data_IF_553418565917
#
_entry.id   IF_553418565917
#
_cell.length_a   1.000
_cell.length_b   1.000
_cell.length_c   1.000
_cell.angle_alpha   90.00
_cell.angle_beta   90.00
_cell.angle_gamma   90.00
#
_symmetry.space_group_name_H-M   'P 1'
#
loop_
_entity.id
_entity.type
_entity.pdbx_description
1 polymer ?
#
# COMPACT_ATOMS: atom_id res chain seq x y z
N UNK A 1 -37.72 -17.06 -27.80
CA UNK A 1 -37.26 -15.72 -27.87
C UNK A 1 -35.72 -15.56 -27.64
N UNK A 2 -35.38 -14.99 -28.49
CA UNK A 2 -33.60 -14.62 -28.90
C UNK A 2 -33.25 -13.71 -27.43
N UNK A 3 -32.46 -13.73 -26.60
CA UNK A 3 -32.24 -12.66 -25.36
C UNK A 3 -31.03 -12.10 -26.28
N UNK A 4 -31.25 -10.91 -26.73
CA UNK A 4 -30.18 -10.13 -27.50
C UNK A 4 -29.95 -9.47 -26.26
N UNK A 5 -28.71 -9.72 -25.72
CA UNK A 5 -27.99 -8.83 -24.44
C UNK A 5 -27.02 -7.77 -25.86
N UNK A 6 -27.29 -6.55 -24.93
CA UNK A 6 -26.62 -5.37 -25.79
C UNK A 6 -24.89 -5.35 -25.54
N UNK A 7 -24.51 -6.03 -26.32
CA UNK A 7 -23.10 -5.86 -26.39
C UNK A 7 -22.61 -4.42 -26.24
N UNK A 8 -22.97 -3.43 -25.04
CA UNK A 8 -22.72 -2.27 -25.03
C UNK A 8 -21.58 -2.12 -24.86
N UNK A 9 -20.37 -1.75 -25.61
CA UNK A 9 -18.80 -1.50 -25.10
C UNK A 9 -18.83 -0.81 -23.75
N UNK A 10 -17.26 -0.86 -22.86
CA UNK A 10 -17.08 -0.21 -21.85
C UNK A 10 -17.44 1.46 -21.75
N UNK A 11 -18.24 1.54 -21.41
CA UNK A 11 -18.86 3.15 -21.30
C UNK A 11 -18.12 3.62 -20.29
N UNK A 12 -17.68 4.65 -20.65
CA UNK A 12 -17.01 5.35 -19.51
C UNK A 12 -17.72 5.91 -18.26
N UNK A 13 -17.40 6.00 -16.56
CA UNK A 13 -18.08 6.48 -16.02
C UNK A 13 -18.00 7.89 -16.30
N UNK A 14 -19.45 8.32 -15.85
CA UNK A 14 -19.49 10.12 -16.90
C UNK A 14 -18.77 10.83 -15.27
N UNK A 15 -18.38 10.32 -14.05
CA UNK A 15 -17.75 11.08 -13.01
C UNK A 15 -15.78 11.03 -13.27
N UNK A 16 -15.54 10.42 -14.24
CA UNK A 16 -13.81 10.03 -15.11
C UNK A 16 -13.87 11.36 -15.75
N UNK A 17 -13.14 11.90 -14.71
CA UNK A 17 -12.08 13.14 -15.68
C UNK A 17 -11.13 13.10 -16.78
N UNK A 18 -11.31 12.25 -16.98
CA UNK A 18 -10.17 11.09 -18.57
C UNK A 18 -10.70 10.45 -18.95
N UNK A 19 -10.73 10.27 -20.29
CA UNK A 19 -11.02 9.05 -21.00
C UNK A 19 -10.45 8.02 -20.64
N UNK A 20 -11.00 7.19 -21.08
CA UNK A 20 -10.70 5.62 -20.77
C UNK A 20 -9.37 4.78 -21.02
N UNK A 21 -8.94 5.63 -22.15
CA UNK A 21 -7.28 5.48 -22.75
C UNK A 21 -6.26 5.83 -22.04
N UNK A 22 -6.71 7.21 -21.68
CA UNK A 22 -5.52 7.54 -20.29
C UNK A 22 -5.33 7.24 -18.85
N UNK A 23 -6.39 6.88 -18.87
CA UNK A 23 -6.82 5.91 -17.67
C UNK A 23 -6.39 4.65 -17.79
N UNK A 24 -6.29 3.85 -19.01
CA UNK A 24 -5.79 3.05 -19.41
C UNK A 24 -3.92 3.03 -19.05
N UNK A 25 -3.67 3.91 -19.47
CA UNK A 25 -2.08 4.30 -19.55
C UNK A 25 -1.74 4.64 -18.04
N UNK A 26 -2.49 5.39 -17.53
CA UNK A 26 -2.31 6.06 -15.43
C UNK A 26 -2.26 4.41 -15.00
N UNK A 27 -3.19 3.51 -15.30
CA UNK A 27 -3.07 2.14 -14.41
C UNK A 27 -1.88 1.23 -14.80
N UNK A 28 -1.45 1.01 -15.67
CA UNK A 28 -0.24 0.64 -16.29
C UNK A 28 1.21 1.17 -16.44
N UNK A 29 0.79 2.46 -16.37
CA UNK A 29 2.38 3.46 -15.53
C UNK A 29 2.72 2.69 -14.38
N UNK A 30 4.15 2.50 -14.69
CA UNK A 30 5.18 1.99 -13.53
C UNK A 30 5.32 3.04 -12.54
N UNK A 31 5.68 3.25 -11.05
CA UNK A 31 6.54 4.21 -10.01
C UNK A 31 7.33 5.53 -10.68
N UNK A 32 7.50 4.85 -11.84
CA UNK A 32 9.19 5.83 -12.53
C UNK A 32 8.44 6.16 -13.36
N UNK A 33 7.19 5.61 -14.73
CA UNK A 33 6.92 6.13 -15.85
C UNK A 33 5.30 7.45 -15.28
N UNK A 34 4.94 7.05 -13.98
CA UNK A 34 4.03 7.85 -13.95
C UNK A 34 4.06 8.99 -13.27
N UNK A 35 4.78 9.53 -12.69
CA UNK A 35 5.10 10.92 -12.99
C UNK A 35 5.61 11.61 -13.82
N UNK A 36 5.99 11.52 -14.94
CA UNK A 36 5.93 11.84 -15.86
C UNK A 36 4.92 11.80 -17.20
N UNK A 37 4.47 11.50 -16.94
CA UNK A 37 2.89 11.08 -18.18
C UNK A 37 2.14 11.64 -16.71
N UNK A 38 1.66 11.80 -16.09
CA UNK A 38 1.09 12.54 -15.03
C UNK A 38 1.46 14.20 -15.52
N UNK A 39 3.00 14.80 -15.63
CA UNK A 39 2.94 15.82 -15.98
C UNK A 39 2.41 16.16 -17.40
N UNK A 40 2.36 15.55 -18.65
CA UNK A 40 1.47 15.64 -19.36
C UNK A 40 -0.12 16.52 -19.32
N UNK A 41 -0.88 15.89 -18.05
CA UNK A 41 -1.65 16.33 -17.45
C UNK A 41 -2.04 18.17 -16.52
N UNK A 42 -2.73 18.49 -17.50
CA UNK A 42 -3.32 19.84 -16.94
C UNK A 42 -3.76 19.24 -15.21
N UNK A 43 -2.90 20.28 -14.28
CA UNK A 43 -3.07 20.16 -13.12
C UNK A 43 -4.61 19.93 -12.20
N UNK A 44 -5.57 20.94 -12.81
CA UNK A 44 -6.89 20.75 -12.31
C UNK A 44 -7.57 19.62 -12.42
N UNK A 45 -7.28 18.66 -13.68
CA UNK A 45 -7.56 17.58 -13.66
C UNK A 45 -6.93 16.58 -13.32
N UNK A 46 -5.64 16.35 -13.80
CA UNK A 46 -4.53 15.60 -12.61
C UNK A 46 -5.27 15.34 -10.97
N UNK A 47 -6.08 16.37 -10.34
CA UNK A 47 -6.08 16.25 -9.21
C UNK A 47 -7.56 16.21 -8.83
N UNK A 48 -8.54 16.27 -9.88
CA UNK A 48 -10.15 15.40 -10.07
C UNK A 48 -9.69 13.70 -10.11
N UNK A 49 -8.14 13.37 -11.21
CA UNK A 49 -8.09 12.11 -11.43
C UNK A 49 -7.71 11.33 -9.83
N UNK A 50 -6.93 12.27 -9.48
CA UNK A 50 -6.44 11.46 -7.53
C UNK A 50 -7.73 10.98 -6.56
N UNK A 51 -8.72 12.22 -6.84
CA UNK A 51 -9.64 11.66 -5.94
C UNK A 51 -10.74 10.66 -6.53
N UNK A 52 -11.07 11.51 -8.02
CA UNK A 52 -11.89 9.98 -8.72
C UNK A 52 -11.07 8.68 -8.47
N UNK A 53 -9.84 8.26 -8.25
CA UNK A 53 -9.09 7.32 -8.41
C UNK A 53 -9.22 6.81 -6.65
N UNK A 54 -9.02 7.40 -5.59
CA UNK A 54 -9.03 7.77 -4.21
C UNK A 54 -10.76 6.67 -3.95
N UNK A 55 -11.86 7.42 -4.51
CA UNK A 55 -13.08 7.11 -4.08
C UNK A 55 -13.29 4.97 -4.37
N UNK A 56 -12.49 5.00 -5.34
CA UNK A 56 -12.71 3.42 -5.81
C UNK A 56 -11.92 2.52 -4.95
N UNK A 57 -12.67 1.46 -4.08
CA UNK A 57 -12.03 1.03 -3.13
C UNK A 57 -10.27 -0.20 -3.93
N UNK A 58 -10.75 -0.39 -5.33
CA UNK A 58 -9.86 -1.47 -6.14
C UNK A 58 -8.51 -0.47 -6.50
N UNK A 59 -9.16 1.20 -6.57
CA UNK A 59 -7.84 1.69 -7.25
C UNK A 59 -7.30 2.96 -6.27
N UNK A 60 -7.89 2.99 -4.89
CA UNK A 60 -7.45 3.43 -3.90
C UNK A 60 -6.29 3.64 -4.09
N UNK A 61 -4.98 3.03 -3.83
CA UNK A 61 -3.75 2.82 -3.96
C UNK A 61 -3.03 3.97 -4.65
N UNK A 62 -3.39 3.61 -6.16
CA UNK A 62 -3.24 4.42 -7.26
C UNK A 62 -3.44 5.94 -6.59
N UNK A 63 -4.66 6.15 -6.56
CA UNK A 63 -5.65 7.61 -6.10
C UNK A 63 -4.37 8.29 -5.36
N UNK A 64 -3.87 7.68 -4.21
CA UNK A 64 -2.87 8.18 -3.62
C UNK A 64 -1.86 8.26 -4.28
N UNK A 65 -1.15 7.08 -5.03
CA UNK A 65 0.02 7.74 -5.73
C UNK A 65 -0.11 9.00 -6.88
N UNK A 66 -1.46 8.98 -7.42
CA UNK A 66 -1.20 10.04 -8.09
C UNK A 66 -1.35 11.63 -7.60
N UNK A 67 -2.05 11.77 -6.15
CA UNK A 67 -1.92 12.53 -5.59
C UNK A 67 -0.66 13.12 -4.64
N UNK A 68 0.76 12.14 -4.41
CA UNK A 68 1.45 12.35 -4.77
C UNK A 68 2.17 13.41 -5.64
N UNK A 69 1.64 13.57 -6.47
CA UNK A 69 1.88 14.33 -7.75
C UNK A 69 1.59 15.71 -8.13
N UNK A 70 0.13 15.99 -6.88
CA UNK A 70 -0.71 17.16 -6.79
C UNK A 70 -0.24 18.12 -5.41
N UNK A 71 -0.29 19.43 -5.90
CA UNK A 71 -0.52 20.13 -4.53
C UNK A 71 -1.61 20.50 -3.72
N UNK A 72 -1.64 20.56 -2.33
CA UNK A 72 -2.63 20.27 -1.63
C UNK A 72 -3.64 21.36 -1.76
N UNK A 73 -3.50 22.45 -2.24
CA UNK A 73 -4.44 23.38 -2.52
C UNK A 73 -5.60 22.90 -3.92
N UNK A 74 -4.72 22.00 -4.89
CA UNK A 74 -5.53 21.86 -5.70
C UNK A 74 -6.82 20.77 -5.34
N UNK A 75 -5.98 19.74 -4.87
CA UNK A 75 -6.47 18.50 -3.95
C UNK A 75 -7.94 19.24 -2.85
N UNK A 76 -7.85 20.15 -2.25
CA UNK A 76 -8.85 20.96 -1.55
C UNK A 76 -9.74 21.48 -2.56
N UNK A 77 -9.33 22.33 -3.77
CA UNK A 77 -9.95 22.74 -4.84
C UNK A 77 -11.47 22.11 -5.07
N UNK A 78 -11.13 20.79 -5.30
CA UNK A 78 -11.69 19.93 -6.19
C UNK A 78 -12.67 19.37 -5.06
N UNK A 79 -12.13 19.16 -3.71
CA UNK A 79 -12.57 17.67 -2.83
C UNK A 79 -13.05 18.64 -1.67
N UNK A 80 -12.39 19.42 -1.15
CA UNK A 80 -13.05 19.89 -0.15
C UNK A 80 -11.50 19.19 0.89
N UNK A 81 -12.87 19.39 2.22
CA UNK A 81 -12.03 18.33 3.19
C UNK A 81 -11.61 17.07 3.13
N UNK A 82 -12.20 16.21 1.86
CA UNK A 82 -11.57 15.04 1.81
C UNK A 82 -9.97 15.34 0.67
N UNK A 83 -9.95 16.11 0.05
CA UNK A 83 -8.77 16.74 -0.56
C UNK A 83 -7.41 16.77 0.30
N UNK A 84 -7.33 17.43 1.74
CA UNK A 84 -6.96 17.75 2.55
C UNK A 84 -6.11 16.02 2.83
N UNK A 85 -7.48 15.06 3.67
CA UNK A 85 -7.04 13.98 3.85
C UNK A 85 -6.86 12.98 2.80
N UNK A 86 -6.58 13.11 1.66
CA UNK A 86 -6.11 12.50 0.44
C UNK A 86 -4.98 12.98 0.41
N UNK A 87 -4.40 13.87 0.50
CA UNK A 87 -2.76 14.83 0.53
C UNK A 87 -2.17 13.94 1.48
N UNK A 88 -2.81 14.10 2.92
CA UNK A 88 -2.39 13.98 4.26
C UNK A 88 -1.53 12.01 3.90
N UNK A 89 -3.12 11.41 3.60
CA UNK A 89 -2.51 10.02 3.38
C UNK A 89 -1.44 9.71 2.38
N UNK A 90 -1.75 10.42 1.20
CA UNK A 90 -0.56 9.90 0.02
C UNK A 90 0.60 10.21 0.78
N UNK A 91 1.28 11.66 1.17
CA UNK A 91 2.51 11.36 2.23
C UNK A 91 2.75 10.52 3.54
N UNK A 92 1.84 9.91 3.83
CA UNK A 92 2.31 8.91 4.77
C UNK A 92 2.71 7.61 4.19
N UNK A 93 3.24 7.21 4.86
CA UNK A 93 4.44 5.82 4.79
C UNK A 93 3.87 4.85 4.45
N UNK A 94 3.39 4.27 3.34
CA UNK A 94 2.19 2.87 3.12
C UNK A 94 2.74 1.88 4.03
N UNK A 95 2.10 1.28 5.09
CA UNK A 95 1.93 0.26 5.80
C UNK A 95 2.61 -0.60 5.14
N UNK A 96 4.02 -1.15 5.92
CA UNK A 96 4.86 -2.29 5.11
C UNK A 96 3.52 -3.51 4.96
N UNK A 97 3.17 -4.39 4.06
CA UNK A 97 2.44 -5.50 3.85
C UNK A 97 3.50 -5.91 4.91
N UNK A 98 2.40 -6.56 5.63
CA UNK A 98 3.26 -8.08 6.59
C UNK A 98 3.66 -9.02 5.71
N UNK A 99 4.77 -9.09 5.37
CA UNK A 99 5.83 -10.08 4.85
C UNK A 99 5.22 -11.51 5.84
N UNK A 100 4.66 -12.41 5.81
CA UNK A 100 4.48 -13.31 6.29
C UNK A 100 6.15 -13.67 7.02
N UNK A 101 6.76 -13.85 8.07
CA UNK A 101 7.49 -13.91 8.86
C UNK A 101 7.89 -15.39 7.90
N UNK A 102 8.51 -15.44 7.68
CA UNK A 102 9.57 -17.38 7.09
C UNK A 102 10.34 -16.33 8.16
N UNK A 103 10.58 -17.35 9.04
CA UNK A 103 11.10 -17.62 10.46
C UNK A 103 12.56 -17.80 9.90
N UNK A 104 13.09 -17.01 10.17
CA UNK A 104 14.98 -17.30 9.65
C UNK A 104 15.58 -18.70 9.46
N UNK A 105 15.99 -18.98 8.41
CA UNK A 105 16.49 -20.26 8.14
C UNK A 105 17.19 -21.16 9.47
N UNK A 106 16.76 -21.59 10.12
CA UNK A 106 17.50 -22.55 11.46
C UNK A 106 19.08 -22.74 10.77
N UNK A 107 20.27 -22.21 11.43
CA UNK A 107 21.38 -22.54 10.79
C UNK A 107 21.80 -23.86 10.81
N UNK A 108 22.08 -24.61 9.71
CA UNK A 108 22.20 -26.18 9.00
C UNK A 108 23.08 -26.80 10.35
N UNK A 109 21.92 -27.67 11.34
CA UNK A 109 22.82 -28.78 12.04
C UNK A 109 22.80 -29.90 10.87
N UNK A 110 24.57 -29.90 10.98
CA UNK A 110 24.94 -31.14 10.23
C UNK A 110 24.46 -32.22 11.06
N UNK A 111 23.39 -33.01 10.34
CA UNK A 111 23.58 -34.79 10.96
C UNK A 111 24.99 -35.53 11.17
N UNK A 112 25.59 -35.52 12.28
CA UNK A 112 26.55 -36.41 12.69
C UNK A 112 25.61 -37.69 13.17
N UNK A 113 25.83 -39.10 12.72
CA UNK A 113 25.48 -40.21 13.34
C UNK A 113 26.55 -40.81 14.04
N UNK A 114 26.08 -40.75 15.07
CA UNK A 114 26.79 -41.47 16.21
C UNK A 114 26.48 -41.37 17.48
N UNK A 115 25.75 -42.09 18.53
CA UNK A 115 25.93 -42.07 19.89
C UNK A 115 25.17 -40.90 20.54
N UNK A 116 23.92 -41.58 21.61
CA UNK A 116 23.34 -41.04 22.90
C UNK A 116 24.22 -42.06 23.42
N UNK A 117 24.52 -41.04 24.87
CA UNK A 117 23.21 -40.45 25.59
C UNK A 117 23.41 -39.39 26.55
N UNK A 118 23.11 -39.15 27.91
CA UNK A 118 22.64 -38.07 28.08
C UNK A 118 23.66 -36.96 29.20
N UNK A 119 23.88 -35.95 29.75
CA UNK A 119 23.62 -35.15 31.14
C UNK A 119 23.49 -33.98 31.14
N UNK A 120 22.81 -33.73 32.39
CA UNK A 120 22.80 -32.24 33.48
C UNK A 120 22.07 -30.98 32.75
N UNK A 121 20.94 -31.04 33.56
CA UNK A 121 20.48 -29.81 33.71
C UNK A 121 21.26 -29.41 34.83
N UNK A 122 22.28 -28.63 35.01
CA UNK A 122 22.71 -27.80 35.90
C UNK A 122 21.92 -26.28 36.96
N UNK A 123 21.05 -26.76 37.33
CA UNK A 123 20.59 -25.48 38.56
C UNK A 123 21.21 -25.21 39.34
N UNK A 124 22.05 -24.24 38.60
CA UNK A 124 23.07 -23.27 39.43
C UNK A 124 22.29 -22.19 40.26
N UNK A 125 21.86 -22.07 41.30
CA UNK A 125 20.90 -21.37 42.21
C UNK A 125 22.11 -19.89 42.00
N UNK A 126 21.22 -18.44 42.12
CA UNK A 126 21.69 -17.19 42.81
C UNK A 126 21.08 -16.82 43.71
N UNK A 127 21.91 -16.47 45.12
CA UNK A 127 20.99 -16.31 46.68
C UNK A 127 20.89 -14.77 46.83
N UNK A 128 19.89 -14.96 47.11
CA UNK A 128 19.91 -13.70 48.89
C UNK A 128 20.47 -12.39 48.79
N UNK A 129 19.78 -11.39 48.77
CA UNK A 129 20.01 -10.02 49.46
C UNK A 129 18.40 -9.55 49.60
N UNK A 130 17.81 -9.63 50.73
CA UNK A 130 17.80 -9.18 51.82
C UNK A 130 18.14 -7.78 51.82
N UNK A 131 16.97 -7.25 52.46
CA UNK A 131 16.94 -5.82 53.50
C UNK A 131 15.63 -5.00 53.42
N UNK A 132 15.07 -5.05 54.84
CA UNK A 132 14.24 -4.71 55.64
C UNK A 132 15.34 -3.15 56.41
N UNK A 133 13.73 -1.75 56.51
CA UNK A 133 14.10 -1.12 57.59
C UNK A 133 13.58 -0.17 56.56
N UNK A 134 12.69 0.34 57.71
CA UNK A 134 12.47 0.75 59.08
C UNK A 134 10.58 1.05 59.37
#
# INVERSE_FOLDING_TARGET
MTQSHPTSGPVADPACPVSLDLLGEVYRADADDLPELLATIAEPTRSKLAVYLYGKSHMHQLGLTVARACERDDLVRVAGEIGSVVFGQSRMKPARPAVPTEAAPAPARKISLAGSPPKKISLGGSAAKGRSFD
#
